data_IF_263401673466
#
_entry.id   IF_263401673466
#
_cell.length_a   1.000
_cell.length_b   1.000
_cell.length_c   1.000
_cell.angle_alpha   90.00
_cell.angle_beta   90.00
_cell.angle_gamma   90.00
#
_symmetry.space_group_name_H-M   'P 1'
#
loop_
_entity.id
_entity.type
_entity.pdbx_description
1 polymer ?
#
# COMPACT_ATOMS: atom_id res chain seq x y z
N UNK A 1 -4.23 -4.18 10.73
CA UNK A 1 -4.05 -4.71 9.63
C UNK A 1 -3.90 -4.43 8.19
N UNK A 2 -3.22 -5.26 7.77
CA UNK A 2 -2.40 -5.27 6.44
C UNK A 2 -3.14 -6.03 4.99
N UNK A 3 -3.06 -5.11 3.64
CA UNK A 3 -3.36 -5.55 2.73
C UNK A 3 -2.53 -5.92 2.07
N UNK A 4 -2.60 -6.59 0.55
CA UNK A 4 -1.16 -6.69 -0.03
C UNK A 4 -1.91 -7.07 -1.67
N UNK A 5 -1.26 -6.74 -2.84
CA UNK A 5 -1.80 -6.65 -3.93
C UNK A 5 -2.41 -5.57 -4.30
N UNK A 6 -2.43 -5.10 -5.93
CA UNK A 6 -2.86 -4.09 -6.45
C UNK A 6 -3.88 -3.89 -6.23
N UNK A 7 -5.07 -4.77 -6.23
CA UNK A 7 -6.42 -4.80 -6.76
C UNK A 7 -6.85 -4.18 -5.55
N UNK A 8 -6.66 -5.15 -4.04
CA UNK A 8 -7.12 -4.59 -3.10
C UNK A 8 -6.42 -3.93 -2.57
N UNK A 9 -4.97 -3.23 -2.20
CA UNK A 9 -4.63 -1.52 -1.98
C UNK A 9 -5.69 -0.63 -2.53
N UNK A 10 -6.08 -0.75 -4.11
CA UNK A 10 -6.53 0.56 -4.99
C UNK A 10 -7.91 0.52 -4.27
N UNK A 11 -8.61 -0.50 -4.44
CA UNK A 11 -10.21 -0.39 -2.97
C UNK A 11 -10.52 -0.04 -1.85
N UNK A 12 -8.74 -0.17 -1.56
CA UNK A 12 -8.68 0.30 0.15
C UNK A 12 -8.79 2.01 0.02
N UNK A 13 -7.89 2.46 -0.69
CA UNK A 13 -7.80 3.57 -0.93
C UNK A 13 -9.29 4.32 -1.18
N UNK A 14 -9.76 3.77 -2.33
CA UNK A 14 -10.85 4.68 -2.96
C UNK A 14 -11.65 4.66 -1.85
N UNK A 15 -11.72 3.33 -0.76
CA UNK A 15 -12.38 3.41 0.58
C UNK A 15 -12.24 3.97 1.76
N UNK A 16 -10.89 5.23 1.33
CA UNK A 16 -10.24 6.07 2.83
C UNK A 16 -9.93 4.96 3.87
N UNK A 17 -9.88 3.71 3.48
CA UNK A 17 -9.15 2.77 5.08
C UNK A 17 -7.88 2.75 5.04
N UNK A 18 -7.05 2.98 4.18
CA UNK A 18 -5.30 2.85 4.27
C UNK A 18 -4.68 4.13 5.20
N UNK A 19 -4.47 3.52 5.85
CA UNK A 19 -3.47 4.42 7.03
C UNK A 19 -2.01 4.95 6.81
N UNK A 20 -1.38 3.82 6.04
CA UNK A 20 0.04 3.89 5.46
C UNK A 20 0.48 3.25 4.64
N UNK A 21 1.09 3.50 4.04
CA UNK A 21 1.59 2.69 2.18
C UNK A 21 3.44 2.20 2.27
N UNK A 22 3.25 1.30 2.00
CA UNK A 22 4.83 0.46 1.54
C UNK A 22 4.64 0.22 0.34
N UNK A 23 5.90 0.63 -0.83
CA UNK A 23 6.12 0.40 -2.62
C UNK A 23 7.38 -0.50 -2.09
N UNK A 24 7.72 -0.82 -3.13
CA UNK A 24 8.86 -1.29 -3.80
C UNK A 24 9.65 -0.62 -4.35
N UNK A 25 9.10 0.02 -5.39
CA UNK A 25 9.36 1.46 -6.57
C UNK A 25 8.80 2.30 -7.19
N UNK A 26 8.68 3.77 -7.09
CA UNK A 26 7.67 4.37 -7.39
C UNK A 26 7.45 4.49 -8.80
N UNK A 27 8.09 4.22 -9.51
CA UNK A 27 8.61 4.43 -11.04
C UNK A 27 7.73 2.86 -11.60
N UNK A 28 7.42 1.97 -11.05
CA UNK A 28 6.08 1.22 -11.61
C UNK A 28 5.29 1.57 -12.07
N UNK A 29 4.94 1.62 -13.20
CA UNK A 29 3.45 1.65 -13.49
C UNK A 29 2.66 2.11 -12.71
N UNK A 30 1.83 0.67 -12.33
CA UNK A 30 0.83 0.15 -11.61
C UNK A 30 1.04 1.32 -10.36
N UNK A 31 1.94 1.11 -9.69
CA UNK A 31 2.51 1.99 -8.23
C UNK A 31 2.26 3.52 -8.29
N UNK A 32 2.46 3.96 -9.78
CA UNK A 32 2.61 5.55 -9.74
C UNK A 32 1.16 6.18 -9.39
N UNK A 33 -0.42 5.21 -9.75
CA UNK A 33 -1.21 5.66 -9.31
C UNK A 33 -1.73 5.44 -8.37
N UNK A 34 -1.40 4.29 -7.33
CA UNK A 34 -1.35 4.01 -6.05
C UNK A 34 -0.54 4.94 -4.97
N UNK A 35 0.39 5.66 -5.68
CA UNK A 35 1.04 6.79 -4.91
C UNK A 35 0.61 8.04 -5.13
N UNK A 36 0.04 8.51 -6.35
CA UNK A 36 -0.68 9.45 -6.47
C UNK A 36 -2.23 9.62 -5.62
N UNK A 37 -2.71 8.27 -5.47
CA UNK A 37 -4.49 8.19 -4.64
C UNK A 37 -3.83 8.61 -3.08
N UNK A 38 -2.72 7.95 -2.72
CA UNK A 38 -2.54 7.78 -1.69
C UNK A 38 -1.56 9.58 -1.13
N UNK A 39 -1.29 10.07 -2.06
CA UNK A 39 -0.59 11.73 -1.80
C UNK A 39 -1.97 12.75 -1.86
N UNK A 40 -3.18 12.71 -2.60
CA UNK A 40 -4.62 13.04 -2.87
C UNK A 40 -4.89 12.40 -0.99
N UNK A 41 -4.98 11.61 -0.37
CA UNK A 41 -5.43 11.30 0.81
C UNK A 41 -4.36 11.58 2.06
N UNK A 42 -3.54 12.56 1.52
CA UNK A 42 -2.37 12.93 2.23
C UNK A 42 -1.79 11.49 3.69
N UNK A 43 -1.77 10.18 2.54
CA UNK A 43 -1.43 8.71 3.50
C UNK A 43 0.20 9.06 3.24
N UNK A 44 0.91 9.05 4.18
CA UNK A 44 2.42 8.68 4.07
C UNK A 44 3.01 7.32 3.35
N UNK A 45 3.55 7.38 2.18
CA UNK A 45 4.82 6.62 1.26
C UNK A 45 5.69 6.16 1.73
N UNK A 46 5.82 5.12 2.07
CA UNK A 46 7.39 4.85 2.25
C UNK A 46 7.84 3.57 0.81
N UNK A 47 8.72 3.98 0.89
CA UNK A 47 9.25 2.93 0.05
C UNK A 47 10.27 1.84 0.56
N UNK A 48 10.38 0.63 0.19
CA UNK A 48 11.03 -0.16 0.79
C UNK A 48 11.63 -1.61 -0.10
N UNK A 49 12.46 -1.95 0.10
CA UNK A 49 13.45 -3.35 -0.75
C UNK A 49 12.45 -4.16 -0.70
N UNK A 50 12.02 -5.62 -1.83
CA UNK A 50 11.56 -6.39 -1.71
C UNK A 50 11.49 -7.40 -0.68
N UNK A 51 12.62 -7.20 0.27
CA UNK A 51 12.57 -8.47 1.24
C UNK A 51 11.85 -7.61 2.76
N UNK A 52 11.81 -6.29 2.25
CA UNK A 52 11.02 -5.44 3.42
C UNK A 52 9.77 -5.82 3.54
N UNK A 53 9.46 -5.76 1.98
CA UNK A 53 8.22 -6.00 1.81
C UNK A 53 7.69 -7.45 2.02
N UNK A 54 8.06 -7.99 1.98
CA UNK A 54 8.17 -9.63 2.27
C UNK A 54 7.90 -9.81 3.26
N UNK A 55 8.24 -9.25 4.22
CA UNK A 55 8.62 -9.20 5.76
C UNK A 55 7.22 -8.63 6.28
N UNK A 56 6.89 -7.13 5.27
CA UNK A 56 5.47 -6.87 6.00
C UNK A 56 4.50 -7.57 5.39
N UNK A 57 4.43 -8.36 4.40
CA UNK A 57 3.69 -8.76 3.91
C UNK A 57 3.46 -10.07 4.60
N UNK A 58 4.49 -10.78 5.65
CA UNK A 58 3.98 -12.16 6.21
C UNK A 58 4.20 -13.12 5.09
N UNK A 59 4.85 -12.97 4.10
CA UNK A 59 5.02 -14.07 3.00
C UNK A 59 3.71 -14.44 2.13
N UNK A 60 2.73 -13.02 2.22
CA UNK A 60 1.53 -13.28 1.30
C UNK A 60 2.53 -12.32 -0.20
N UNK A 61 1.46 -12.71 -0.99
CA UNK A 61 2.07 -12.21 -2.19
C UNK A 61 1.65 -10.79 -2.33
N UNK A 62 2.42 -9.58 -2.54
CA UNK A 62 2.24 -8.08 -2.25
C UNK A 62 2.30 -7.71 -3.74
N UNK A 63 3.27 -8.14 -4.60
CA UNK A 63 2.68 -7.09 -6.06
C UNK A 63 3.81 -6.04 -5.96
N UNK A 64 4.79 -5.88 -4.81
CA UNK A 64 5.45 -4.56 -4.70
C UNK A 64 4.88 -3.74 -3.70
N UNK A 65 3.69 -3.80 -3.55
CA UNK A 65 2.60 -2.95 -2.73
C UNK A 65 2.17 -3.62 -1.26
N UNK A 66 1.80 -3.15 -0.71
CA UNK A 66 1.28 -3.40 0.98
C UNK A 66 1.08 -2.26 1.53
N UNK A 67 -0.33 -2.45 2.07
CA UNK A 67 -0.84 -1.18 2.67
C UNK A 67 -1.81 -1.45 4.15
N UNK A 68 -1.17 -0.29 5.20
CA UNK A 68 -1.97 -0.59 6.34
C UNK A 68 -3.35 -0.40 6.52
N UNK A 69 -3.73 -1.05 7.14
CA UNK A 69 -5.79 -0.34 7.46
C UNK A 69 -5.22 0.37 8.30
N UNK A 70 -6.32 1.71 8.47
CA UNK A 70 -6.89 2.28 9.90
C UNK A 70 -7.66 0.88 10.64
N UNK A 71 -6.82 0.57 12.00
CA UNK A 71 -7.97 -0.17 12.61
C UNK A 71 -9.30 0.62 13.47
N UNK A 72 -8.77 1.88 13.10
CA UNK A 72 -10.41 2.25 13.65
C UNK A 72 -11.60 2.65 12.90
N UNK A 73 -12.55 1.81 13.08
CA UNK A 73 -13.74 2.15 12.63
C UNK A 73 -14.79 3.09 13.13
N UNK A 74 -15.17 3.67 12.26
CA UNK A 74 -16.51 4.86 12.99
C UNK A 74 -17.75 4.37 12.33
#
# INVERSE_FOLDING_TARGET
>A
MKICGFNAVVESLHAGRVKALSIRDKRHDGLSEIVRLAELQRIPVTQLSEKELDRVAGGQRHQGVVASLSPHVM
#
